data_IF_588490376252
#
_entry.id   IF_588490376252
#
_cell.length_a   1.000
_cell.length_b   1.000
_cell.length_c   1.000
_cell.angle_alpha   90.00
_cell.angle_beta   90.00
_cell.angle_gamma   90.00
#
_symmetry.space_group_name_H-M   'P 1'
#
loop_
_entity.id
_entity.type
_entity.pdbx_description
1 polymer ?
#
# COMPACT_ATOMS: atom_id res chain seq x y z
N UNK A 1 2.57 -4.20 10.49
CA UNK A 1 1.13 -4.32 10.76
C UNK A 1 0.27 -4.37 9.39
N UNK A 2 -0.51 -4.76 10.07
CA UNK A 2 -1.74 -5.75 9.26
C UNK A 2 -1.59 -4.87 8.62
N UNK A 3 -2.60 -5.67 7.13
CA UNK A 3 -2.92 -3.92 5.69
C UNK A 3 -3.94 -3.01 6.30
N UNK A 4 -5.12 -3.56 7.03
CA UNK A 4 -6.06 -2.96 8.07
C UNK A 4 -5.19 -1.28 8.75
N UNK A 5 -4.57 -1.59 9.49
CA UNK A 5 -3.43 -0.46 10.25
C UNK A 5 -2.94 0.58 9.26
N UNK A 6 -2.68 -0.52 8.09
CA UNK A 6 -1.70 0.64 7.43
C UNK A 6 -2.77 1.07 6.49
N UNK A 7 -3.83 0.72 5.65
CA UNK A 7 -5.02 1.43 5.51
C UNK A 7 -5.39 2.81 6.19
N UNK A 8 -5.57 2.14 7.60
CA UNK A 8 -5.89 3.17 8.58
C UNK A 8 -4.88 4.56 8.59
N UNK A 9 -3.15 4.07 9.05
CA UNK A 9 -2.44 5.21 8.72
C UNK A 9 -2.58 6.12 7.40
N UNK A 10 -2.70 5.32 6.28
CA UNK A 10 -2.67 6.03 5.30
C UNK A 10 -4.06 7.15 5.24
N UNK A 11 -5.22 6.65 5.73
CA UNK A 11 -6.01 7.67 6.01
C UNK A 11 -6.04 8.53 6.69
N UNK A 12 -5.12 8.30 7.98
CA UNK A 12 -5.16 9.11 8.94
C UNK A 12 -3.62 10.76 8.76
N UNK A 13 -3.42 10.24 7.82
CA UNK A 13 -1.82 10.99 7.52
C UNK A 13 -0.67 10.80 8.26
N UNK A 14 -0.88 10.12 8.64
CA UNK A 14 0.28 9.87 9.92
C UNK A 14 1.16 9.41 9.33
N UNK A 15 2.54 9.78 10.19
CA UNK A 15 3.78 8.88 9.61
C UNK A 15 3.59 7.38 9.85
N UNK A 16 4.25 6.29 9.35
CA UNK A 16 3.82 4.92 9.28
C UNK A 16 5.22 4.24 8.70
N UNK A 17 5.54 2.92 8.94
CA UNK A 17 5.94 1.75 8.67
C UNK A 17 5.37 0.71 8.56
N UNK A 18 5.30 0.34 7.82
CA UNK A 18 4.33 -0.88 7.39
C UNK A 18 4.85 -2.03 6.31
N UNK A 19 4.75 -3.50 6.37
CA UNK A 19 4.48 -4.24 5.36
C UNK A 19 3.53 -5.05 5.06
N UNK A 20 3.00 -4.98 3.61
CA UNK A 20 1.94 -5.72 3.52
C UNK A 20 1.87 -7.01 3.43
N UNK A 21 0.59 -7.90 3.63
CA UNK A 21 0.14 -8.76 3.56
C UNK A 21 1.25 -9.73 1.99
N UNK A 22 1.29 -8.93 0.85
CA UNK A 22 2.15 -8.97 -0.06
C UNK A 22 3.71 -8.93 0.12
N UNK A 23 4.44 -8.63 1.05
CA UNK A 23 5.94 -8.42 1.57
C UNK A 23 5.87 -7.24 0.84
N UNK A 24 5.11 -6.20 0.47
CA UNK A 24 5.39 -4.89 -0.13
C UNK A 24 5.54 -4.28 1.60
N UNK A 25 6.64 -3.38 1.40
CA UNK A 25 7.31 -2.25 2.58
C UNK A 25 6.49 -1.30 2.24
N UNK A 26 5.75 -0.10 2.79
CA UNK A 26 4.83 0.77 2.61
C UNK A 26 5.57 2.10 3.82
N UNK A 27 6.17 3.21 3.50
CA UNK A 27 6.52 4.01 4.66
C UNK A 27 5.79 5.07 4.58
N UNK A 28 5.63 6.08 4.96
CA UNK A 28 5.52 7.43 5.08
C UNK A 28 6.17 8.50 6.47
N UNK A 29 6.84 9.23 5.83
CA UNK A 29 8.42 9.76 6.80
C UNK A 29 7.60 11.04 7.43
N UNK A 30 6.90 11.66 6.72
CA UNK A 30 5.86 13.04 7.03
C UNK A 30 4.48 13.25 7.17
N UNK A 31 3.79 13.89 8.38
CA UNK A 31 2.78 14.22 8.21
C UNK A 31 1.95 14.73 7.07
N UNK A 32 0.64 14.59 6.60
CA UNK A 32 0.36 14.29 4.82
C UNK A 32 1.30 14.66 4.20
N UNK A 33 2.49 13.44 4.44
CA UNK A 33 3.46 13.01 2.48
C UNK A 33 3.08 12.15 2.45
N UNK A 34 3.65 11.93 1.02
CA UNK A 34 3.40 11.00 -0.19
C UNK A 34 3.91 9.52 0.61
N UNK A 35 2.93 8.60 0.52
CA UNK A 35 3.74 7.04 0.75
C UNK A 35 4.57 6.38 -0.18
N UNK A 36 5.54 5.86 0.39
CA UNK A 36 6.95 5.24 -0.51
C UNK A 36 6.43 4.00 -0.33
N UNK A 37 6.49 3.32 -1.76
CA UNK A 37 6.22 1.58 -1.79
C UNK A 37 7.76 1.19 -2.28
N UNK A 38 7.96 -0.48 -1.88
CA UNK A 38 9.24 -0.76 -2.07
C UNK A 38 8.85 -2.16 -2.63
N UNK A 39 9.05 -1.90 -4.02
CA UNK A 39 9.63 -3.00 -5.43
C UNK A 39 11.23 -3.65 -5.73
N UNK A 40 11.03 -4.70 -5.27
CA UNK A 40 12.13 -5.15 -5.52
C UNK A 40 13.59 -4.32 -5.13
N UNK A 41 13.58 -3.92 -4.10
CA UNK A 41 14.80 -2.89 -3.50
C UNK A 41 14.69 -1.97 -4.00
N UNK A 42 13.62 -1.52 -4.79
CA UNK A 42 13.64 0.45 -5.12
C UNK A 42 13.03 0.78 -4.28
N UNK A 43 12.89 1.78 -4.05
CA UNK A 43 11.92 2.93 -3.14
C UNK A 43 11.49 4.03 -4.25
N UNK A 44 10.21 3.46 -4.72
CA UNK A 44 9.31 4.38 -5.70
C UNK A 44 8.30 5.06 -4.85
N UNK A 45 8.27 6.41 -4.68
CA UNK A 45 7.26 7.38 -4.55
C UNK A 45 6.47 7.32 -5.23
N UNK A 46 4.69 7.08 -4.19
CA UNK A 46 3.76 6.59 -4.84
C UNK A 46 2.86 8.25 -5.06
N UNK A 47 2.65 8.44 -6.58
CA UNK A 47 2.28 9.20 -6.50
C UNK A 47 0.60 9.59 -5.93
N UNK A 48 -0.22 8.30 -5.75
CA UNK A 48 -1.13 8.19 -5.54
C UNK A 48 -1.66 8.92 -4.22
N UNK A 49 -2.43 9.58 -3.51
CA UNK A 49 -2.65 10.22 -2.08
C UNK A 49 -3.95 9.60 -1.63
N UNK A 50 -4.01 9.51 -0.34
CA UNK A 50 -5.23 8.86 -0.20
C UNK A 50 -6.16 8.03 -0.57
N UNK A 51 -7.50 8.13 -0.87
CA UNK A 51 -8.35 7.86 -1.42
C UNK A 51 -7.98 6.67 -3.03
N UNK A 52 -7.05 6.78 -3.78
CA UNK A 52 -6.49 6.57 -4.82
C UNK A 52 -5.18 5.55 -4.77
N UNK A 53 -4.56 5.45 -3.19
CA UNK A 53 -3.86 5.03 -2.75
C UNK A 53 -4.52 3.86 -2.24
N UNK A 54 -5.83 3.66 -1.43
CA UNK A 54 -6.23 2.54 -0.65
C UNK A 54 -7.27 1.95 -1.69
N UNK A 55 -7.78 2.55 -2.71
CA UNK A 55 -7.89 1.70 -4.23
C UNK A 55 -6.86 0.84 -4.96
N UNK A 56 -5.80 1.42 -4.89
CA UNK A 56 -4.89 0.89 -5.40
C UNK A 56 -3.94 -0.67 -4.28
N UNK A 57 -4.55 -0.35 -3.16
CA UNK A 57 -4.30 -1.84 -2.48
C UNK A 57 -5.21 -2.54 -2.54
N UNK A 58 -6.81 -2.13 -2.59
CA UNK A 58 -7.69 -3.21 -3.03
C UNK A 58 -7.74 -3.84 -3.71
N UNK A 59 -7.25 -2.89 -5.08
CA UNK A 59 -6.96 -3.93 -6.61
C UNK A 59 -5.90 -5.23 -6.98
N UNK A 60 -4.50 -4.16 -6.10
CA UNK A 60 -3.53 -5.00 -5.16
C UNK A 60 -4.35 -6.36 -5.04
N UNK A 61 -4.82 -6.46 -3.98
CA UNK A 61 -5.73 -7.61 -3.54
C UNK A 61 -6.52 -8.79 -4.35
N UNK A 62 -7.22 -7.75 -5.37
CA UNK A 62 -8.28 -8.89 -6.39
C UNK A 62 -7.63 -9.03 -7.50
N UNK A 63 -6.30 -8.57 -7.97
CA UNK A 63 -5.48 -9.56 -9.03
C UNK A 63 -4.68 -10.65 -8.25
N UNK A 64 -4.64 -10.65 -7.07
CA UNK A 64 -4.11 -12.17 -6.26
C UNK A 64 -5.11 -13.00 -6.27
N UNK A 65 -6.60 -12.47 -6.57
CA UNK A 65 -7.58 -13.86 -6.23
C UNK A 65 -8.21 -14.04 -7.62
N UNK A 66 -7.76 -13.66 -8.75
CA UNK A 66 -8.07 -13.77 -9.99
C UNK A 66 -7.39 -15.03 -10.74
N UNK A 67 -8.19 -16.27 -9.82
CA UNK A 67 -7.71 -17.57 -10.31
C UNK A 67 -7.36 -17.98 -10.91
N UNK A 68 -6.32 -19.08 -11.38
CA UNK A 68 -5.84 -19.43 -13.12
C UNK A 68 -6.66 -20.21 -13.73
N UNK A 69 -7.79 -20.10 -13.49
CA UNK A 69 -8.83 -21.70 -13.91
C UNK A 69 -10.16 -20.93 -14.41
N UNK A 70 -10.06 -20.20 -15.38
CA UNK A 70 -11.38 -19.88 -16.09
C UNK A 70 -11.09 -20.88 -17.67
N UNK A 71 -12.56 -21.35 -17.59
CA UNK A 71 -12.50 -22.68 -18.46
C UNK A 71 -12.10 -22.58 -20.12
#
# INVERSE_FOLDING_TARGET
MTDDQIRTAIRSGWPFFGVTSRGEIMARYALAGPVFCWKKNQMMPTPLQGSDLLWWLQASDEEDHADPAAP
#
